data_IF_099915550606
#
_entry.id   IF_099915550606
#
_cell.length_a   1.000
_cell.length_b   1.000
_cell.length_c   1.000
_cell.angle_alpha   90.00
_cell.angle_beta   90.00
_cell.angle_gamma   90.00
#
_symmetry.space_group_name_H-M   'P 1'
#
loop_
_entity.id
_entity.type
_entity.pdbx_description
1 polymer ?
#
# COMPACT_ATOMS: atom_id res chain seq x y z
N UNK A 1 -1.26 -7.98 -22.04
CA UNK A 1 -2.01 -7.38 -21.26
C UNK A 1 -1.42 -7.20 -19.55
N UNK A 2 -1.35 -9.10 -19.11
CA UNK A 2 -0.80 -8.92 -18.24
C UNK A 2 0.75 -8.63 -17.84
N UNK A 3 1.29 -8.44 -18.92
CA UNK A 3 2.63 -8.49 -18.61
C UNK A 3 3.23 -6.61 -18.61
N UNK A 4 2.73 -6.10 -18.82
CA UNK A 4 2.17 -4.47 -18.66
C UNK A 4 2.04 -4.16 -17.33
N UNK A 5 0.92 -4.59 -16.57
CA UNK A 5 1.17 -5.19 -15.26
C UNK A 5 2.00 -5.34 -13.98
N UNK A 6 2.62 -6.54 -14.09
CA UNK A 6 4.01 -6.63 -13.52
C UNK A 6 4.71 -5.31 -13.38
N UNK A 7 5.52 -4.65 -14.70
CA UNK A 7 6.17 -3.94 -14.21
C UNK A 7 5.63 -2.57 -12.90
N UNK A 8 4.23 -2.74 -13.03
CA UNK A 8 3.74 -1.19 -12.30
C UNK A 8 3.42 -1.35 -10.84
N UNK A 9 3.87 -3.15 -10.49
CA UNK A 9 3.60 -2.59 -8.92
C UNK A 9 4.98 -3.02 -8.30
N UNK A 10 5.98 -2.53 -9.05
CA UNK A 10 7.54 -2.48 -8.19
C UNK A 10 7.94 -1.10 -7.74
N UNK A 11 7.78 -0.66 -6.61
CA UNK A 11 6.89 -0.41 -5.51
C UNK A 11 6.23 0.35 -5.06
N UNK A 12 5.05 0.63 -5.02
CA UNK A 12 3.85 1.34 -4.90
C UNK A 12 4.29 1.77 -3.43
N UNK A 13 5.92 2.38 -3.53
CA UNK A 13 6.42 3.08 -2.35
C UNK A 13 6.41 4.77 -2.67
N UNK A 14 4.94 5.25 -3.44
CA UNK A 14 5.33 6.51 -3.40
C UNK A 14 3.55 7.03 -3.00
N UNK A 15 3.65 7.06 -1.90
CA UNK A 15 2.11 7.65 -1.64
C UNK A 15 3.07 8.80 -0.63
N UNK A 16 2.72 10.00 -1.62
CA UNK A 16 3.13 11.63 -0.99
C UNK A 16 1.68 11.53 -0.39
N UNK A 17 1.34 11.01 1.06
CA UNK A 17 0.51 11.51 1.76
C UNK A 17 1.30 12.50 3.04
N UNK A 18 0.79 13.36 3.11
CA UNK A 18 0.60 13.86 4.97
C UNK A 18 0.22 13.30 5.46
N UNK A 19 1.69 12.97 6.77
CA UNK A 19 1.55 12.32 7.77
C UNK A 19 0.82 13.03 8.81
N UNK A 20 -0.39 13.44 9.13
CA UNK A 20 -1.02 13.51 10.00
C UNK A 20 -0.89 12.80 11.30
N UNK A 21 0.16 12.56 12.19
CA UNK A 21 0.62 12.40 13.23
C UNK A 21 0.58 13.65 14.21
N UNK A 22 -0.35 14.09 14.80
CA UNK A 22 -0.88 14.99 16.23
C UNK A 22 0.24 14.13 17.60
N UNK A 23 1.46 14.43 17.81
CA UNK A 23 1.61 14.19 18.77
C UNK A 23 1.19 14.93 19.79
N UNK A 24 0.94 14.01 20.49
CA UNK A 24 0.12 14.07 22.33
C UNK A 24 1.64 14.43 23.22
N UNK A 25 2.47 15.43 22.77
CA UNK A 25 3.30 15.76 23.89
C UNK A 25 2.77 15.92 25.03
N UNK A 26 3.67 14.91 26.17
CA UNK A 26 3.52 14.81 27.50
C UNK A 26 4.75 15.50 27.81
N UNK A 27 4.59 16.51 28.58
CA UNK A 27 6.15 17.31 29.14
C UNK A 27 6.90 16.51 29.95
N UNK A 28 7.82 15.82 29.40
CA UNK A 28 8.69 15.47 30.09
C UNK A 28 10.07 16.24 29.62
N UNK A 29 10.68 16.92 30.35
CA UNK A 29 12.54 17.59 30.66
C UNK A 29 13.45 16.83 30.78
N UNK A 30 13.71 17.00 28.99
CA UNK A 30 15.03 16.13 29.08
C UNK A 30 16.25 17.45 28.33
N UNK A 31 17.38 16.77 29.21
CA UNK A 31 18.47 17.99 29.34
C UNK A 31 18.98 16.57 27.83
N UNK A 32 19.42 17.29 27.00
CA UNK A 32 20.55 16.86 25.45
C UNK A 32 21.73 16.27 25.68
N UNK A 33 22.21 15.28 26.06
CA UNK A 33 22.94 14.57 25.82
C UNK A 33 23.50 14.66 24.37
N UNK A 34 24.15 14.80 23.88
CA UNK A 34 24.61 14.72 22.48
C UNK A 34 25.91 13.71 21.79
N UNK A 35 25.29 12.37 22.46
CA UNK A 35 25.77 11.45 22.12
C UNK A 35 25.87 10.91 20.36
N UNK A 36 26.72 11.42 20.07
CA UNK A 36 26.98 11.29 18.43
C UNK A 36 27.41 9.71 18.17
N UNK A 37 26.59 9.00 17.99
CA UNK A 37 26.92 7.01 17.55
C UNK A 37 26.80 7.19 16.19
N UNK A 38 28.51 6.81 15.70
CA UNK A 38 28.85 7.10 14.26
C UNK A 38 28.51 5.90 13.65
N UNK A 39 27.65 4.58 14.32
CA UNK A 39 27.35 4.06 13.50
C UNK A 39 26.04 3.99 13.20
N UNK A 40 25.50 4.03 11.58
CA UNK A 40 24.43 3.94 11.24
C UNK A 40 23.22 3.39 11.00
N UNK A 41 23.12 2.80 12.66
CA UNK A 41 22.14 1.72 12.96
C UNK A 41 20.90 2.39 12.87
N UNK A 42 20.04 2.46 11.65
CA UNK A 42 18.66 2.97 11.92
C UNK A 42 17.97 1.79 13.30
N UNK A 43 17.35 2.63 14.19
CA UNK A 43 16.89 2.12 14.87
C UNK A 43 15.46 1.54 14.46
N UNK A 44 14.94 -0.01 14.41
CA UNK A 44 14.12 -0.28 13.61
C UNK A 44 12.73 -0.52 14.75
N UNK A 45 11.92 0.01 14.35
CA UNK A 45 10.48 -0.22 15.53
C UNK A 45 10.54 -1.26 15.83
N UNK A 46 10.20 -2.01 17.03
CA UNK A 46 9.63 -2.75 17.28
C UNK A 46 8.09 -2.90 17.92
N UNK A 47 7.88 -3.37 16.50
CA UNK A 47 6.25 -3.99 16.27
C UNK A 47 5.56 -4.62 16.81
N UNK A 48 4.41 -4.33 17.51
CA UNK A 48 3.43 -5.33 17.86
C UNK A 48 2.26 -5.44 17.70
N UNK A 49 1.92 -6.94 17.39
CA UNK A 49 0.57 -6.76 17.08
C UNK A 49 -0.87 -6.39 17.82
N UNK A 50 -1.69 -5.45 16.69
CA UNK A 50 -2.37 -4.53 16.43
C UNK A 50 -1.63 -3.14 16.31
N UNK A 51 -0.69 -2.86 16.46
CA UNK A 51 0.10 -1.84 15.80
C UNK A 51 -0.67 -1.16 14.42
N UNK A 52 -1.21 -0.46 14.23
CA UNK A 52 -2.24 0.39 13.03
C UNK A 52 -1.42 1.86 12.35
N UNK A 53 -1.23 1.64 11.19
CA UNK A 53 -1.50 3.06 10.69
C UNK A 53 -2.31 3.34 9.60
N UNK A 54 -2.65 4.59 9.64
CA UNK A 54 -3.54 5.10 8.89
C UNK A 54 -2.98 6.22 7.58
N UNK A 55 -3.28 5.87 6.75
CA UNK A 55 -3.01 6.85 5.20
C UNK A 55 -4.08 7.34 4.35
N UNK A 56 -4.25 8.61 4.08
CA UNK A 56 -5.04 9.25 3.60
C UNK A 56 -4.20 10.23 2.36
N UNK A 57 -5.09 9.34 1.05
CA UNK A 57 -4.16 9.99 -0.02
C UNK A 57 -4.80 10.22 -1.69
N UNK A 58 -3.85 10.08 -2.16
CA UNK A 58 -4.38 9.67 -3.70
C UNK A 58 -3.26 8.63 -4.52
N UNK A 59 -4.22 7.63 -5.26
CA UNK A 59 -3.67 6.83 -6.48
C UNK A 59 -3.52 7.44 -7.79
N UNK A 60 -2.07 7.48 -8.21
CA UNK A 60 -1.92 8.43 -9.66
C UNK A 60 -2.24 6.94 -10.77
N UNK A 61 -3.04 7.22 -11.05
CA UNK A 61 -3.37 5.88 -12.24
C UNK A 61 -3.11 6.68 -13.87
N UNK A 62 -2.68 7.69 -14.27
CA UNK A 62 -2.37 7.56 -14.90
C UNK A 62 -1.46 6.80 -16.06
N UNK A 63 -0.71 6.07 -15.90
CA UNK A 63 0.39 5.24 -16.90
C UNK A 63 0.03 4.07 -16.91
N UNK A 64 -0.93 3.66 -15.59
CA UNK A 64 -1.76 2.15 -15.88
C UNK A 64 -2.81 2.25 -16.84
N UNK A 65 -3.64 3.43 -16.96
CA UNK A 65 -4.92 3.26 -17.37
C UNK A 65 -4.37 3.76 -19.30
N UNK A 66 -3.37 4.64 -19.43
CA UNK A 66 -2.57 4.69 -20.51
C UNK A 66 -2.40 3.69 -21.32
N UNK A 67 -1.33 2.75 -20.20
CA UNK A 67 -1.02 1.27 -20.90
C UNK A 67 -2.15 0.33 -21.28
N UNK A 68 -3.59 0.53 -20.39
CA UNK A 68 -4.66 -0.33 -20.96
C UNK A 68 -5.00 -0.21 -22.47
N UNK A 69 -5.39 1.24 -22.61
CA UNK A 69 -5.67 1.37 -24.06
C UNK A 69 -7.18 1.95 -23.75
N UNK A 70 -7.88 2.59 -22.61
CA UNK A 70 -9.04 2.19 -22.24
C UNK A 70 -9.00 4.12 -22.02
N UNK A 71 -9.81 4.97 -23.03
CA UNK A 71 -9.91 5.82 -22.72
C UNK A 71 -11.10 6.69 -21.60
N UNK A 72 -10.39 7.45 -21.22
CA UNK A 72 -10.46 7.87 -19.70
C UNK A 72 -10.05 9.00 -18.81
N UNK A 73 -10.96 10.07 -18.79
CA UNK A 73 -10.42 11.24 -18.05
C UNK A 73 -9.54 11.01 -16.64
N UNK A 74 -9.96 9.77 -16.14
CA UNK A 74 -9.68 9.40 -14.61
C UNK A 74 -8.12 9.95 -14.48
N UNK A 75 -7.29 10.78 -13.96
CA UNK A 75 -6.05 10.57 -13.73
C UNK A 75 -5.27 10.01 -12.14
N UNK A 76 -6.44 10.54 -11.28
CA UNK A 76 -6.18 9.85 -9.83
C UNK A 76 -7.25 9.59 -8.94
N UNK A 77 -7.42 8.22 -8.13
CA UNK A 77 -8.22 8.09 -7.13
C UNK A 77 -7.86 8.54 -5.68
N UNK A 78 -9.10 9.59 -5.21
CA UNK A 78 -8.46 9.52 -3.62
C UNK A 78 -9.09 8.67 -2.73
N UNK A 79 -8.24 7.95 -1.80
CA UNK A 79 -8.87 7.32 -0.60
C UNK A 79 -7.73 7.08 0.75
N UNK A 80 -8.14 6.17 1.37
CA UNK A 80 -7.48 5.61 2.45
C UNK A 80 -7.15 4.50 2.49
N UNK A 81 -5.65 4.56 2.74
CA UNK A 81 -5.54 2.58 3.54
C UNK A 81 -5.04 2.67 4.65
N UNK A 82 -5.26 1.83 5.11
CA UNK A 82 -5.28 1.51 6.38
C UNK A 82 -4.18 -0.17 6.90
N UNK A 83 -3.30 -0.17 7.38
CA UNK A 83 -2.42 -1.11 7.66
C UNK A 83 -1.89 -1.74 9.20
N UNK A 84 -2.55 -2.84 9.29
CA UNK A 84 -2.23 -3.24 10.65
C UNK A 84 -1.02 -4.35 10.78
N UNK A 85 -0.49 -4.68 11.88
CA UNK A 85 0.56 -5.85 12.69
C UNK A 85 -0.38 -7.00 12.72
N UNK A 86 -1.07 -7.82 11.89
CA UNK A 86 -1.91 -8.91 12.67
C UNK A 86 -1.30 -10.13 12.91
N UNK A 87 0.02 -10.82 13.17
CA UNK A 87 1.08 -11.66 13.34
C UNK A 87 2.34 -10.82 13.28
N UNK A 88 3.13 -12.01 14.61
CA UNK A 88 4.43 -11.97 14.59
C UNK A 88 4.50 -13.74 15.24
N UNK A 89 5.69 -13.93 14.04
CA UNK A 89 5.89 -15.60 14.28
C UNK A 89 7.81 -15.66 13.71
N UNK A 90 8.06 -16.43 13.66
CA UNK A 90 9.55 -17.15 13.33
C UNK A 90 9.10 -18.33 11.98
N UNK A 91 9.78 -17.61 11.12
CA UNK A 91 9.98 -18.71 9.56
C UNK A 91 11.39 -18.92 9.38
N UNK A 92 11.89 -19.84 8.43
CA UNK A 92 12.66 -20.01 8.02
C UNK A 92 13.13 -19.37 6.47
N UNK A 93 14.59 -18.34 7.11
CA UNK A 93 14.91 -17.38 5.70
C UNK A 93 15.98 -18.11 5.19
N UNK A 94 16.45 -18.95 3.98
CA UNK A 94 17.86 -19.26 3.59
C UNK A 94 18.32 -19.88 4.80
N UNK A 95 17.50 -20.86 5.06
CA UNK A 95 18.49 -21.61 6.26
C UNK A 95 18.75 -21.04 7.86
N UNK A 96 18.19 -19.79 7.78
CA UNK A 96 18.15 -19.30 8.81
C UNK A 96 16.38 -18.44 9.74
N UNK A 97 16.65 -18.82 10.99
CA UNK A 97 15.27 -18.71 11.95
C UNK A 97 15.22 -17.40 12.10
N UNK A 98 14.23 -16.80 11.19
CA UNK A 98 14.05 -15.22 11.36
C UNK A 98 12.68 -14.98 11.77
N UNK A 99 12.80 -13.82 12.99
CA UNK A 99 11.66 -12.89 13.51
C UNK A 99 10.78 -12.65 12.39
N UNK A 100 9.57 -12.43 11.64
CA UNK A 100 8.87 -11.68 10.96
C UNK A 100 7.63 -11.31 11.49
N UNK A 101 7.47 -9.68 11.17
CA UNK A 101 6.00 -9.21 11.19
C UNK A 101 5.07 -9.50 9.94
N UNK A 102 3.57 -9.90 10.30
CA UNK A 102 3.12 -9.79 9.10
C UNK A 102 2.01 -8.84 8.83
N UNK A 103 1.74 -7.95 7.91
CA UNK A 103 1.05 -6.49 7.67
C UNK A 103 -0.12 -7.03 7.04
N UNK A 104 -1.48 -6.62 7.10
CA UNK A 104 -2.15 -6.74 6.07
C UNK A 104 -2.64 -5.15 5.62
N UNK A 105 -2.98 -4.73 4.81
CA UNK A 105 -3.68 -3.59 4.87
C UNK A 105 -4.69 -3.40 3.62
N UNK A 106 -5.69 -2.66 3.99
CA UNK A 106 -7.11 -2.44 3.24
C UNK A 106 -7.39 -1.13 3.08
N UNK A 107 -7.42 -0.79 1.54
CA UNK A 107 -7.59 -0.05 1.09
C UNK A 107 -8.64 0.93 -0.11
N UNK A 108 -9.52 1.80 0.49
CA UNK A 108 -10.59 2.25 -1.20
C UNK A 108 -10.34 3.54 -1.26
N UNK A 109 -10.33 3.47 -2.54
CA UNK A 109 -10.04 4.75 -3.69
C UNK A 109 -11.34 4.57 -4.36
N UNK A 110 -11.65 5.96 -4.64
CA UNK A 110 -12.69 6.13 -5.71
C UNK A 110 -12.21 8.41 -6.02
N UNK A 111 -12.94 7.84 -7.53
CA UNK A 111 -12.73 8.56 -8.24
C UNK A 111 -14.82 8.86 -9.08
N UNK A 112 -15.02 10.24 -8.92
CA UNK A 112 -16.22 10.41 -9.60
C UNK A 112 -16.44 11.44 -10.25
N UNK A 113 -17.55 11.33 -11.69
CA UNK A 113 -17.59 11.77 -12.67
C UNK A 113 -16.77 11.23 -13.69
N UNK A 114 -16.68 9.92 -13.46
CA UNK A 114 -15.67 9.71 -14.40
C UNK A 114 -15.99 9.40 -15.97
N UNK A 115 -15.25 9.36 -16.87
CA UNK A 115 -15.65 8.21 -18.33
C UNK A 115 -14.43 7.36 -18.79
N UNK A 116 -15.43 6.07 -18.63
CA UNK A 116 -14.49 5.39 -19.57
C UNK A 116 -15.33 4.79 -20.74
N UNK A 117 -14.63 5.31 -21.89
CA UNK A 117 -14.93 4.53 -22.92
C UNK A 117 -16.53 5.17 -23.62
N UNK A 118 -16.47 6.71 -22.99
CA UNK A 118 -17.63 7.22 -23.20
C UNK A 118 -18.72 6.67 -22.58
N UNK A 119 -18.53 6.25 -21.22
CA UNK A 119 -19.88 6.05 -20.52
C UNK A 119 -19.70 6.85 -19.01
N UNK A 120 -19.91 7.83 -18.70
CA UNK A 120 -19.90 8.22 -17.28
C UNK A 120 -20.41 7.24 -16.08
N UNK A 121 -19.74 7.61 -15.34
CA UNK A 121 -20.47 6.70 -13.86
C UNK A 121 -19.14 6.99 -12.65
N UNK A 122 -18.75 6.31 -11.80
CA UNK A 122 -18.18 6.66 -10.71
C UNK A 122 -17.24 5.44 -10.33
N UNK A 123 -15.70 5.37 -10.09
CA UNK A 123 -14.85 4.45 -10.19
C UNK A 123 -14.49 4.26 -8.55
N UNK A 124 -14.26 2.89 -8.24
CA UNK A 124 -13.60 2.37 -6.62
C UNK A 124 -12.84 1.18 -7.00
N UNK A 125 -11.84 1.31 -6.59
CA UNK A 125 -10.63 0.47 -6.28
C UNK A 125 -10.40 0.24 -5.05
N UNK A 126 -10.85 -0.91 -4.20
CA UNK A 126 -10.87 -1.51 -3.38
C UNK A 126 -9.51 -2.58 -3.47
N UNK A 127 -8.17 -2.11 -2.65
CA UNK A 127 -6.71 -2.89 -2.31
C UNK A 127 -6.72 -3.71 -0.98
N UNK A 128 -6.17 -5.01 -1.57
CA UNK A 128 -5.86 -5.72 -0.12
C UNK A 128 -4.52 -6.34 -0.45
N UNK A 129 -3.17 -5.98 0.97
CA UNK A 129 -2.32 -6.16 0.89
C UNK A 129 -1.73 -7.10 2.46
N UNK A 130 -1.13 -7.82 1.85
CA UNK A 130 -0.70 -8.79 2.65
C UNK A 130 1.00 -9.05 2.57
N UNK A 131 1.88 -8.41 3.74
CA UNK A 131 3.09 -8.24 3.73
C UNK A 131 3.92 -9.04 4.68
N UNK A 132 5.59 -9.75 4.44
CA UNK A 132 6.07 -10.01 5.37
C UNK A 132 6.96 -9.29 5.45
N UNK A 133 7.84 -8.92 6.26
CA UNK A 133 9.00 -7.91 6.70
C UNK A 133 9.99 -8.56 8.05
N UNK A 134 10.89 -8.79 7.54
CA UNK A 134 12.02 -8.99 8.47
C UNK A 134 12.06 -8.06 9.94
N UNK A 135 11.82 -8.50 10.86
CA UNK A 135 11.88 -7.67 12.24
C UNK A 135 12.97 -6.53 12.17
N UNK A 136 14.44 -7.26 12.01
CA UNK A 136 15.91 -7.28 12.54
C UNK A 136 16.06 -6.02 11.65
N UNK A 137 15.48 -5.73 10.13
CA UNK A 137 15.36 -4.17 9.11
C UNK A 137 14.43 -3.86 8.88
N UNK A 138 13.41 -4.99 8.49
CA UNK A 138 11.95 -4.05 8.03
C UNK A 138 12.20 -4.63 6.22
N UNK A 139 13.20 -5.42 6.39
CA UNK A 139 13.47 -5.92 4.67
C UNK A 139 12.11 -6.68 4.62
N UNK A 140 11.46 -6.40 3.13
CA UNK A 140 10.32 -7.44 2.81
C UNK A 140 10.58 -8.63 1.96
N UNK A 141 10.20 -9.28 2.48
CA UNK A 141 10.20 -10.64 2.26
C UNK A 141 9.37 -11.51 1.20
N UNK A 142 8.28 -11.15 1.01
CA UNK A 142 7.02 -11.54 0.51
C UNK A 142 5.61 -10.40 0.19
N UNK A 143 5.25 -10.10 -0.79
CA UNK A 143 3.90 -9.24 -0.72
C UNK A 143 2.98 -9.67 -1.56
N UNK A 144 1.85 -9.90 -0.70
CA UNK A 144 0.64 -10.60 -1.88
C UNK A 144 -0.40 -9.04 -2.43
N UNK A 145 -0.88 -8.51 -3.30
CA UNK A 145 -1.93 -7.72 -3.19
C UNK A 145 -2.87 -8.04 -4.32
N UNK A 146 -4.25 -8.12 -3.68
CA UNK A 146 -5.47 -8.07 -4.74
C UNK A 146 -6.38 -6.59 -4.75
N UNK A 147 -6.06 -6.59 -6.15
CA UNK A 147 -6.68 -5.03 -6.43
C UNK A 147 -8.41 -5.51 -7.25
N UNK A 148 -9.17 -4.93 -6.46
CA UNK A 148 -10.72 -5.18 -7.38
C UNK A 148 -11.00 -3.62 -7.86
N UNK A 149 -11.76 -3.78 -8.86
CA UNK A 149 -11.84 -2.05 -9.94
C UNK A 149 -13.35 -2.80 -10.22
N UNK A 150 -14.19 -1.54 -9.67
CA UNK A 150 -15.37 -1.62 -9.93
C UNK A 150 -16.04 -0.06 -10.40
N UNK A 151 -16.57 -0.29 -11.63
CA UNK A 151 -17.58 0.87 -11.95
C UNK A 151 -18.74 0.78 -12.12
N UNK A 152 -19.50 1.85 -11.59
CA UNK A 152 -20.50 2.23 -11.29
C UNK A 152 -21.14 3.04 -12.64
N UNK A 153 -21.71 2.48 -13.49
CA UNK A 153 -21.93 3.46 -14.96
C UNK A 153 -23.21 3.76 -14.74
N UNK A 154 -23.83 4.94 -15.20
CA UNK A 154 -24.82 6.25 -14.73
C UNK A 154 -25.67 5.51 -15.89
N UNK A 155 -27.00 5.18 -15.37
CA UNK A 155 -28.00 4.69 -15.97
C UNK A 155 -29.28 5.76 -15.30
N UNK A 156 -29.62 6.61 -15.92
CA UNK A 156 -31.10 7.59 -15.64
C UNK A 156 -30.73 7.54 -14.33
N UNK A 157 -31.67 7.28 -13.45
CA UNK A 157 -31.20 7.78 -11.70
C UNK A 157 -30.53 6.87 -11.06
N UNK A 158 -30.03 5.88 -11.74
CA UNK A 158 -29.12 4.70 -10.86
C UNK A 158 -28.35 4.13 -11.71
N UNK A 159 -27.36 3.54 -10.64
CA UNK A 159 -25.79 2.94 -11.40
C UNK A 159 -26.23 1.72 -11.66
N UNK A 160 -25.39 1.08 -12.90
CA UNK A 160 -25.20 -0.26 -12.83
C UNK A 160 -23.77 -0.56 -12.20
N UNK A 161 -23.29 -1.54 -11.25
CA UNK A 161 -21.91 -2.01 -11.19
C UNK A 161 -21.86 -3.01 -12.33
N UNK A 162 -20.35 -2.88 -12.60
CA UNK A 162 -19.96 -3.37 -13.62
C UNK A 162 -18.57 -4.01 -12.91
N UNK A 163 -18.17 -5.00 -12.25
CA UNK A 163 -17.12 -5.92 -12.40
C UNK A 163 -15.94 -5.21 -13.78
N UNK A 164 -14.72 -4.68 -13.25
CA UNK A 164 -14.05 -4.17 -14.62
C UNK A 164 -12.87 -5.26 -14.40
N UNK A 165 -12.02 -5.44 -12.84
CA UNK A 165 -11.29 -6.59 -13.04
C UNK A 165 -10.81 -7.10 -11.39
N UNK A 166 -10.34 -8.18 -11.11
CA UNK A 166 -9.64 -8.58 -10.39
C UNK A 166 -8.12 -8.79 -10.44
N UNK A 167 -7.38 -8.63 -9.60
CA UNK A 167 -5.76 -8.27 -10.27
C UNK A 167 -5.32 -9.38 -9.10
N UNK A 168 -4.86 -10.40 -8.60
CA UNK A 168 -3.68 -10.46 -7.67
C UNK A 168 -2.55 -10.82 -8.30
N UNK A 169 -1.77 -10.45 -7.47
CA UNK A 169 -0.26 -10.10 -7.98
C UNK A 169 0.87 -10.25 -6.78
N UNK A 170 1.67 -11.54 -6.71
CA UNK A 170 2.47 -12.19 -5.43
C UNK A 170 4.21 -12.01 -6.10
N UNK A 171 4.62 -11.35 -5.09
CA UNK A 171 6.13 -11.05 -5.23
C UNK A 171 6.98 -11.61 -4.20
N UNK A 172 7.76 -12.46 -4.40
CA UNK A 172 8.84 -13.33 -3.21
C UNK A 172 9.81 -12.63 -3.45
N UNK A 173 11.14 -11.95 -2.47
CA UNK A 173 12.54 -11.16 -2.48
C UNK A 173 12.90 -12.56 -1.98
N UNK A 174 13.97 -13.32 -2.70
CA UNK A 174 15.18 -13.77 -2.20
C UNK A 174 16.42 -13.31 -2.57
N UNK A 175 17.47 -12.51 -1.80
CA UNK A 175 16.98 -12.35 -0.69
C UNK A 175 16.15 -11.29 -0.31
N UNK A 176 15.66 -10.91 1.42
CA UNK A 176 14.80 -9.81 1.20
C UNK A 176 15.46 -8.56 0.81
N UNK A 177 14.77 -7.86 0.50
CA UNK A 177 14.76 -6.25 0.19
C UNK A 177 15.49 -5.83 1.53
N UNK A 178 16.51 -4.72 1.67
CA UNK A 178 16.89 -3.52 2.41
C UNK A 178 16.41 -2.29 2.06
N UNK A 179 16.40 -2.14 3.56
CA UNK A 179 15.80 -0.61 3.24
C UNK A 179 17.36 -0.03 3.06
N UNK A 180 16.97 0.79 2.12
CA UNK A 180 18.21 1.99 1.38
C UNK A 180 17.95 3.51 2.05
#
# INVERSE_FOLDING_TARGET
LILALMVILTPIMGFAGEINTEPRLSDQNMTSETSRNPSGIVDVPNWKIGDTWNYNGYLDVRDFIASSGVSTNVQTLTGSLVSEVVEIYTMNIGGVSTLVYKVESNGDFDAQNVNLDGQNGDLTVELDTIELYRASDLGTISQEATVEIDFCADFLWWCINVDVAELVVSNEYDPPTELS
#
